data_IF_020828089931
#
_entry.id   IF_020828089931
#
_cell.length_a   1.000
_cell.length_b   1.000
_cell.length_c   1.000
_cell.angle_alpha   90.00
_cell.angle_beta   90.00
_cell.angle_gamma   90.00
#
_symmetry.space_group_name_H-M   'P 1'
#
loop_
_entity.id
_entity.type
_entity.pdbx_description
1 polymer ?
#
# COMPACT_ATOMS: atom_id res chain seq x y z
N UNK A 1 -11.96 -21.48 29.86
CA UNK A 1 -10.70 -21.02 29.10
C UNK A 1 -10.22 -20.85 27.25
N UNK A 2 -10.59 -22.22 26.73
CA UNK A 2 -10.90 -22.59 25.45
C UNK A 2 -11.70 -21.31 24.72
N UNK A 3 -12.88 -21.74 25.36
CA UNK A 3 -14.24 -20.69 24.53
C UNK A 3 -13.78 -18.69 24.29
N UNK A 4 -13.65 -18.66 25.44
CA UNK A 4 -12.80 -17.24 25.67
C UNK A 4 -11.70 -16.88 24.63
N UNK A 5 -10.66 -18.17 24.29
CA UNK A 5 -9.41 -17.64 23.29
C UNK A 5 -10.13 -17.61 22.28
N UNK A 6 -11.41 -18.65 21.45
CA UNK A 6 -11.47 -18.59 20.07
C UNK A 6 -12.45 -17.19 19.94
N UNK A 7 -12.86 -16.82 20.74
CA UNK A 7 -14.04 -15.65 20.31
C UNK A 7 -13.11 -14.71 20.40
N UNK A 8 -12.09 -14.73 20.48
CA UNK A 8 -10.93 -12.89 20.96
C UNK A 8 -10.32 -13.47 19.65
N UNK A 9 -10.09 -14.51 19.18
CA UNK A 9 -8.84 -14.89 18.08
C UNK A 9 -9.69 -14.44 16.84
N UNK A 10 -11.41 -14.90 16.45
CA UNK A 10 -11.94 -14.75 15.36
C UNK A 10 -12.19 -13.43 14.94
N UNK A 11 -12.43 -12.44 16.53
CA UNK A 11 -12.25 -10.74 16.10
C UNK A 11 -11.23 -10.23 15.54
N UNK A 12 -10.24 -10.63 16.14
CA UNK A 12 -8.87 -10.14 15.60
C UNK A 12 -8.65 -10.69 14.30
N UNK A 13 -8.88 -11.83 13.65
CA UNK A 13 -8.76 -12.91 12.37
C UNK A 13 -10.26 -12.30 10.96
N UNK A 14 -11.36 -11.61 11.86
CA UNK A 14 -12.03 -11.01 11.14
C UNK A 14 -11.75 -9.57 10.64
N UNK A 15 -11.22 -8.98 11.79
CA UNK A 15 -10.86 -7.63 11.78
C UNK A 15 -9.66 -7.37 10.55
N UNK A 16 -8.64 -8.66 10.57
CA UNK A 16 -7.37 -8.80 9.71
C UNK A 16 -7.84 -8.96 7.89
N UNK A 17 -9.23 -9.76 7.69
CA UNK A 17 -10.12 -9.94 6.48
C UNK A 17 -10.99 -8.65 6.37
N UNK A 18 -11.34 -7.99 7.52
CA UNK A 18 -11.75 -6.26 6.49
C UNK A 18 -10.59 -5.55 6.87
N UNK A 19 -9.59 -5.73 6.96
CA UNK A 19 -8.56 -4.46 6.63
C UNK A 19 -7.75 -4.72 5.44
N UNK A 20 -7.32 -5.86 4.66
CA UNK A 20 -7.31 -6.73 3.79
C UNK A 20 -8.16 -6.20 2.38
N UNK A 21 -9.47 -6.55 2.71
CA UNK A 21 -10.55 -5.68 1.98
C UNK A 21 -9.87 -4.24 1.45
N UNK A 22 -10.20 -3.62 2.62
CA UNK A 22 -10.52 -2.43 2.54
C UNK A 22 -9.29 -1.89 1.78
N UNK A 23 -7.78 -2.17 2.25
CA UNK A 23 -6.56 -2.09 1.58
C UNK A 23 -6.45 -2.53 -0.02
N UNK A 24 -7.37 -4.00 -0.66
CA UNK A 24 -7.28 -3.85 -1.96
C UNK A 24 -8.23 -2.29 -2.61
N UNK A 25 -9.60 -2.58 -1.50
CA UNK A 25 -10.30 -1.55 -2.66
C UNK A 25 -10.07 0.04 -2.27
N UNK A 26 -8.73 0.14 -1.69
CA UNK A 26 -8.22 1.35 -1.76
C UNK A 26 -6.99 1.21 -2.58
N UNK A 27 -6.14 0.07 -2.53
CA UNK A 27 -5.29 0.00 -3.86
C UNK A 27 -5.84 0.16 -5.13
N UNK A 28 -6.87 -0.75 -5.88
CA UNK A 28 -7.79 -0.55 -6.33
C UNK A 28 -8.59 0.88 -7.44
N UNK A 29 -8.14 1.69 -6.36
CA UNK A 29 -9.31 3.00 -6.19
C UNK A 29 -7.93 3.97 -6.37
N UNK A 30 -6.46 3.89 -6.30
CA UNK A 30 -5.30 4.46 -6.62
C UNK A 30 -4.82 4.21 -7.73
N UNK A 31 -5.34 2.21 -8.04
CA UNK A 31 -5.31 1.54 -9.64
C UNK A 31 -5.66 2.52 -10.67
N UNK A 32 -7.12 2.53 -10.25
CA UNK A 32 -8.25 3.68 -11.13
C UNK A 32 -7.46 4.45 -11.57
N UNK A 33 -7.44 5.26 -10.40
CA UNK A 33 -6.86 6.94 -10.84
C UNK A 33 -5.52 6.89 -11.66
N UNK A 34 -4.25 5.91 -11.41
CA UNK A 34 -3.36 5.65 -12.39
C UNK A 34 -3.54 5.51 -13.71
N UNK A 35 -5.17 4.52 -13.99
CA UNK A 35 -5.20 4.30 -15.32
C UNK A 35 -5.77 5.47 -16.09
N UNK A 36 -6.73 6.26 -15.33
CA UNK A 36 -7.40 7.39 -15.61
C UNK A 36 -6.40 8.15 -15.89
N UNK A 37 -5.61 8.85 -15.57
CA UNK A 37 -4.21 9.56 -15.75
C UNK A 37 -3.31 9.24 -16.37
N UNK A 38 -2.95 8.04 -16.48
CA UNK A 38 -2.16 7.63 -17.76
C UNK A 38 -2.79 7.37 -19.37
N UNK A 39 -3.98 7.07 -19.40
CA UNK A 39 -4.52 7.37 -20.18
C UNK A 39 -5.07 8.64 -20.93
N UNK A 40 -5.02 9.77 -19.77
CA UNK A 40 -5.96 10.92 -20.37
C UNK A 40 -4.58 12.15 -20.16
N UNK A 41 -3.60 11.89 -19.43
CA UNK A 41 -2.14 12.62 -19.07
C UNK A 41 -1.11 12.32 -19.89
N UNK A 42 -0.90 10.98 -19.20
CA UNK A 42 0.56 10.32 -19.91
C UNK A 42 0.68 10.27 -21.49
N UNK A 43 -0.49 9.32 -22.10
CA UNK A 43 -0.17 8.41 -23.07
C UNK A 43 -0.36 9.16 -24.38
N UNK A 44 -1.01 10.64 -24.03
CA UNK A 44 -0.88 11.74 -25.72
C UNK A 44 0.50 12.14 -25.62
N UNK A 45 1.61 12.30 -25.05
CA UNK A 45 2.75 13.01 -25.49
C UNK A 45 4.15 12.75 -24.59
N UNK A 46 4.76 13.06 -23.60
CA UNK A 46 5.67 13.50 -23.11
C UNK A 46 5.82 12.38 -21.79
N UNK A 47 7.15 11.31 -22.04
CA UNK A 47 7.74 11.08 -20.88
C UNK A 47 8.60 11.80 -20.50
N UNK A 48 9.53 12.77 -20.93
CA UNK A 48 10.38 13.76 -20.43
C UNK A 48 10.30 14.91 -20.94
N UNK A 49 10.21 16.04 -19.77
CA UNK A 49 10.03 17.17 -20.07
C UNK A 49 11.48 17.90 -20.24
N UNK A 50 12.06 18.13 -21.05
CA UNK A 50 13.33 18.59 -21.39
C UNK A 50 13.70 20.25 -20.65
N UNK A 51 14.78 20.77 -20.81
CA UNK A 51 14.55 21.92 -20.11
C UNK A 51 13.97 23.22 -21.69
N UNK A 52 13.98 22.75 -22.78
CA UNK A 52 13.60 23.45 -24.14
C UNK A 52 12.13 23.17 -24.41
N UNK A 53 11.54 22.37 -23.58
CA UNK A 53 10.14 21.57 -23.89
C UNK A 53 9.84 23.66 -22.68
N UNK A 54 8.87 24.32 -23.39
CA UNK A 54 7.98 25.16 -22.77
C UNK A 54 6.37 24.42 -22.85
N UNK A 55 6.26 23.57 -23.60
CA UNK A 55 4.33 23.52 -23.61
C UNK A 55 4.15 23.43 -21.95
N UNK A 56 2.81 24.04 -22.19
CA UNK A 56 1.77 24.41 -21.02
C UNK A 56 1.81 23.19 -19.81
N UNK A 57 1.95 21.91 -20.67
CA UNK A 57 2.07 20.96 -19.48
C UNK A 57 3.40 21.04 -18.45
N UNK A 58 4.40 21.00 -19.32
CA UNK A 58 5.48 20.84 -19.21
C UNK A 58 5.94 21.90 -17.76
N UNK A 59 5.57 23.33 -18.62
CA UNK A 59 5.54 24.60 -17.74
C UNK A 59 4.91 24.12 -16.02
N UNK A 60 3.62 23.85 -16.71
CA UNK A 60 2.58 23.77 -15.00
C UNK A 60 3.54 22.48 -14.32
N UNK A 61 3.40 21.60 -14.54
CA UNK A 61 4.92 20.32 -13.89
C UNK A 61 5.74 21.12 -13.16
N UNK A 62 6.56 21.80 -13.83
CA UNK A 62 7.42 22.55 -13.06
C UNK A 62 7.36 23.50 -12.06
N UNK A 63 6.19 24.20 -12.51
CA UNK A 63 6.07 25.38 -11.20
C UNK A 63 4.96 24.36 -10.19
N UNK A 64 4.06 23.21 -10.59
CA UNK A 64 3.92 22.93 -9.23
C UNK A 64 4.11 22.22 -8.22
N UNK A 65 5.78 21.61 -8.50
CA UNK A 65 6.30 20.99 -7.93
C UNK A 65 7.90 21.83 -7.30
N UNK A 66 8.03 22.94 -7.92
CA UNK A 66 8.95 24.01 -7.67
C UNK A 66 10.16 23.56 -8.41
N UNK A 67 10.23 23.18 -9.53
CA UNK A 67 11.48 22.77 -10.20
C UNK A 67 11.88 23.24 -11.08
N UNK A 68 13.05 23.60 -11.01
CA UNK A 68 13.70 24.88 -12.23
C UNK A 68 13.61 24.53 -13.42
N UNK A 69 13.23 25.81 -14.19
CA UNK A 69 12.30 25.83 -15.51
C UNK A 69 13.55 25.22 -16.64
N UNK A 70 14.58 25.13 -15.77
CA UNK A 70 15.99 24.58 -16.83
C UNK A 70 16.33 23.13 -16.54
N UNK A 71 15.58 22.54 -15.67
CA UNK A 71 15.59 21.16 -15.43
C UNK A 71 14.88 20.62 -15.85
N UNK A 72 15.74 19.34 -16.46
CA UNK A 72 14.97 17.98 -17.22
C UNK A 72 14.14 17.52 -16.21
N UNK A 73 12.79 16.95 -16.58
CA UNK A 73 12.31 16.34 -15.66
C UNK A 73 11.94 15.03 -16.01
N UNK A 74 12.29 13.39 -15.21
CA UNK A 74 11.27 12.33 -15.72
C UNK A 74 9.77 12.14 -15.09
N UNK A 75 8.38 12.45 -15.91
CA UNK A 75 7.33 12.63 -15.44
C UNK A 75 6.99 11.26 -14.54
N UNK A 76 7.75 9.86 -14.76
CA UNK A 76 7.35 8.78 -14.27
C UNK A 76 7.39 9.03 -13.03
N UNK A 77 9.08 9.49 -12.66
CA UNK A 77 9.49 9.82 -10.69
C UNK A 77 8.44 10.51 -10.42
N UNK A 78 8.33 11.54 -10.90
CA UNK A 78 7.00 12.53 -10.40
C UNK A 78 5.93 11.85 -10.01
N UNK A 79 5.13 11.26 -11.05
CA UNK A 79 4.01 10.04 -10.85
C UNK A 79 4.31 8.73 -10.11
N UNK A 80 5.09 8.16 -10.00
CA UNK A 80 4.63 7.20 -8.50
C UNK A 80 5.24 8.13 -7.18
N UNK A 81 6.15 9.14 -7.40
CA UNK A 81 5.43 9.49 -5.83
C UNK A 81 4.48 10.40 -5.38
N UNK A 82 3.83 10.51 -6.54
CA UNK A 82 2.85 10.91 -6.14
C UNK A 82 1.54 9.72 -5.73
N UNK A 83 1.50 8.00 -6.78
CA UNK A 83 0.72 6.93 -6.19
C UNK A 83 1.34 7.21 -4.88
N UNK A 84 2.08 6.89 -4.68
CA UNK A 84 3.21 6.10 -3.10
C UNK A 84 2.65 7.47 -1.93
N UNK A 85 2.90 8.59 -2.31
CA UNK A 85 2.02 10.15 -1.32
C UNK A 85 0.63 9.55 -1.09
N UNK A 86 -0.37 9.20 -2.26
CA UNK A 86 -1.79 8.76 -2.01
C UNK A 86 -1.59 7.02 -0.74
N UNK A 87 -1.07 6.60 -1.18
CA UNK A 87 -0.69 5.53 -0.86
C UNK A 87 -0.46 5.63 1.28
N UNK A 88 0.44 5.97 1.10
CA UNK A 88 0.67 6.77 2.66
C UNK A 88 -0.18 6.98 3.58
N UNK A 89 -0.79 8.54 2.63
CA UNK A 89 -2.10 8.98 2.80
C UNK A 89 -3.29 8.11 3.22
N UNK A 90 -3.45 7.16 2.47
CA UNK A 90 -4.82 6.21 2.80
C UNK A 90 -4.20 5.22 4.16
N UNK A 91 -3.23 4.75 4.57
CA UNK A 91 -2.58 4.30 5.19
C UNK A 91 -3.05 5.28 6.60
N UNK A 92 -2.51 6.37 6.66
CA UNK A 92 -2.67 7.52 7.75
C UNK A 92 -4.33 7.46 8.09
N UNK A 93 -5.18 7.40 7.02
CA UNK A 93 -6.74 7.65 7.44
C UNK A 93 -7.20 6.26 7.76
N UNK A 94 -6.60 5.32 7.81
CA UNK A 94 -7.16 4.01 7.71
C UNK A 94 -6.61 3.63 9.32
N UNK A 95 -5.16 4.44 9.75
CA UNK A 95 -4.84 4.39 10.83
C UNK A 95 -5.54 5.46 11.77
N UNK A 96 -6.31 6.88 11.61
CA UNK A 96 -6.95 7.23 12.33
C UNK A 96 -8.49 7.10 12.18
N UNK A 97 -8.69 6.31 11.43
CA UNK A 97 -10.41 5.87 11.44
C UNK A 97 -10.19 4.75 12.40
N UNK A 98 -9.57 4.08 12.62
CA UNK A 98 -8.93 2.67 13.52
C UNK A 98 -9.42 2.87 15.52
N UNK A 99 -8.34 4.13 15.18
CA UNK A 99 -8.44 4.98 16.39
C UNK A 99 -9.63 5.89 17.09
N UNK A 100 -10.19 6.41 16.03
CA UNK A 100 -11.51 7.17 15.71
C UNK A 100 -12.61 5.62 16.62
N UNK A 101 -12.80 4.60 15.61
CA UNK A 101 -13.33 3.62 16.13
C UNK A 101 -13.10 3.25 17.99
N UNK A 102 -11.80 3.23 18.42
CA UNK A 102 -11.60 2.60 19.41
C UNK A 102 -11.62 3.79 20.69
N UNK A 103 -11.85 5.15 20.06
CA UNK A 103 -12.26 6.05 20.80
C UNK A 103 -14.17 6.10 21.12
N UNK A 104 -14.47 6.13 20.03
CA UNK A 104 -15.67 6.03 20.45
C UNK A 104 -16.16 4.69 21.09
N UNK A 105 -16.17 3.54 20.93
CA UNK A 105 -16.00 2.34 21.88
C UNK A 105 -15.94 2.78 23.30
N UNK A 106 -14.80 3.35 23.79
CA UNK A 106 -14.16 3.89 25.16
C UNK A 106 -15.68 4.86 25.56
N UNK A 107 -15.81 6.01 24.84
CA UNK A 107 -16.80 6.65 25.12
C UNK A 107 -18.37 6.03 25.72
N UNK A 108 -18.26 5.23 24.63
CA UNK A 108 -19.75 4.40 25.49
C UNK A 108 -19.64 3.39 26.03
N UNK A 109 -18.61 3.36 27.00
CA UNK A 109 -18.46 2.48 28.13
C UNK A 109 -18.14 0.89 27.52
N UNK A 110 -18.07 0.66 26.17
CA UNK A 110 -17.85 -0.67 26.12
C UNK A 110 -16.15 -1.04 25.65
N UNK A 111 -14.87 -0.39 25.81
CA UNK A 111 -14.21 -1.29 25.48
C UNK A 111 -12.62 0.21 26.21
N UNK A 112 -12.20 -0.21 27.09
CA UNK A 112 -10.69 0.59 27.45
C UNK A 112 -9.75 0.46 25.94
N UNK A 113 -8.89 1.69 25.84
CA UNK A 113 -8.14 1.77 24.82
C UNK A 113 -6.77 1.14 25.38
N UNK A 114 -6.27 0.29 24.95
CA UNK A 114 -5.12 -0.24 25.17
C UNK A 114 -3.74 -0.15 24.20
N UNK A 115 -2.86 -0.24 24.55
CA UNK A 115 -1.44 -0.20 23.93
C UNK A 115 -1.93 -1.24 22.53
N UNK A 116 -2.35 -2.40 22.33
CA UNK A 116 -2.54 -3.21 21.43
C UNK A 116 -3.47 -2.58 20.46
N UNK A 117 -4.13 -1.72 21.31
CA UNK A 117 -5.15 -1.33 20.13
C UNK A 117 -4.75 -0.09 18.85
N UNK A 118 -3.26 0.42 19.94
CA UNK A 118 -3.04 1.44 19.09
C UNK A 118 -2.13 0.73 18.10
N UNK A 119 -1.39 -0.21 18.21
CA UNK A 119 -0.24 -1.50 17.46
C UNK A 119 -1.71 -2.10 16.27
N UNK A 120 -2.83 -2.26 16.87
CA UNK A 120 -3.85 -2.78 15.43
C UNK A 120 -4.31 -1.87 14.88
N UNK A 121 -4.16 -0.47 15.18
CA UNK A 121 -4.38 0.68 14.50
C UNK A 121 -3.19 0.86 13.60
N UNK A 122 -2.14 0.59 14.02
CA UNK A 122 -0.98 1.02 12.89
C UNK A 122 -0.70 -0.17 12.02
N UNK A 123 -0.97 -1.33 12.39
CA UNK A 123 -1.51 -2.37 11.18
C UNK A 123 -1.96 -2.00 10.33
N UNK A 124 -2.93 -1.67 10.59
CA UNK A 124 -4.28 -1.47 9.74
C UNK A 124 -3.76 -0.43 8.57
N UNK A 125 -2.74 0.49 9.08
CA UNK A 125 -2.61 1.99 8.04
C UNK A 125 -0.92 1.08 7.11
N UNK A 126 -0.16 0.13 8.19
CA UNK A 126 0.67 -0.11 7.46
C UNK A 126 0.44 -1.29 6.33
N UNK A 127 -0.94 -1.63 6.41
CA UNK A 127 -1.63 -3.10 5.53
C UNK A 127 -1.47 -2.35 4.27
N UNK A 128 -2.28 -1.21 4.07
CA UNK A 128 -2.49 -0.68 3.24
C UNK A 128 -1.22 0.09 2.25
N UNK A 129 -0.99 0.58 3.17
CA UNK A 129 0.66 1.40 2.16
C UNK A 129 1.76 0.03 1.69
N UNK A 130 1.52 -1.01 2.45
CA UNK A 130 2.71 -2.17 2.53
C UNK A 130 2.38 -3.10 1.57
N UNK A 131 1.26 -3.61 1.36
CA UNK A 131 0.95 -4.15 0.21
C UNK A 131 0.74 -3.09 -1.56
N UNK A 132 0.66 -2.31 -1.45
CA UNK A 132 0.82 -0.69 -2.61
C UNK A 132 2.24 -0.91 -2.84
N UNK A 133 3.33 -1.09 -2.54
CA UNK A 133 4.73 -1.44 -2.19
C UNK A 133 5.33 -2.76 -2.26
N UNK A 134 4.59 -3.67 -2.40
CA UNK A 134 4.53 -5.18 -3.13
C UNK A 134 4.23 -5.19 -4.52
N UNK A 135 4.11 -4.33 -5.29
CA UNK A 135 3.83 -4.34 -6.44
C UNK A 135 2.11 -5.33 -6.94
N UNK A 136 1.51 -5.15 -5.57
CA UNK A 136 0.15 -5.02 -6.09
C UNK A 136 -0.79 -3.78 -6.88
N UNK A 137 -0.37 -2.99 -6.80
CA UNK A 137 -0.31 -1.64 -7.99
C UNK A 137 -0.60 -1.98 -9.12
N UNK A 138 0.61 -2.63 -9.89
CA UNK A 138 1.22 -3.19 -10.87
C UNK A 138 0.33 -4.31 -11.76
N UNK A 139 -0.28 -5.10 -10.90
CA UNK A 139 -1.03 -6.08 -11.03
C UNK A 139 -1.84 -5.68 -11.37
N UNK A 140 -3.00 -4.82 -10.28
CA UNK A 140 -3.90 -4.80 -10.64
C UNK A 140 -4.36 -3.94 -11.80
N UNK A 141 -3.37 -3.03 -12.35
CA UNK A 141 -3.55 -2.38 -13.77
C UNK A 141 -3.68 -3.29 -14.49
N UNK A 142 -2.82 -4.11 -14.44
CA UNK A 142 -3.35 -4.75 -15.55
C UNK A 142 -4.79 -5.37 -15.50
N UNK A 143 -4.96 -6.08 -14.59
CA UNK A 143 -6.27 -6.64 -13.95
C UNK A 143 -7.39 -5.78 -14.28
N UNK A 144 -7.57 -5.07 -14.44
CA UNK A 144 -8.54 -3.73 -13.93
C UNK A 144 -8.81 -3.36 -15.49
N UNK A 145 -7.49 -3.41 -16.65
CA UNK A 145 -7.54 -2.95 -17.77
C UNK A 145 -7.79 -4.65 -18.72
N UNK A 146 -8.09 -5.74 -17.97
CA UNK A 146 -8.57 -6.88 -18.93
C UNK A 146 -7.07 -6.89 -19.42
N UNK A 147 -5.90 -6.68 -19.35
CA UNK A 147 -4.61 -6.91 -20.01
C UNK A 147 -3.51 -7.91 -19.68
N UNK A 148 -3.35 -8.75 -20.32
CA UNK A 148 -2.14 -9.41 -19.89
C UNK A 148 -1.00 -8.97 -19.40
N UNK A 149 -0.80 -9.62 -18.34
CA UNK A 149 0.78 -8.81 -17.61
C UNK A 149 2.21 -9.09 -18.38
N UNK A 150 2.43 -8.07 -18.87
CA UNK A 150 3.81 -8.18 -19.80
C UNK A 150 4.94 -9.19 -19.09
N UNK A 151 5.46 -10.20 -19.90
CA UNK A 151 6.54 -10.66 -19.54
C UNK A 151 7.60 -10.14 -18.57
N UNK A 152 8.33 -8.64 -19.15
CA UNK A 152 9.10 -8.07 -18.55
C UNK A 152 8.47 -6.54 -17.60
N UNK A 153 8.49 -6.15 -17.23
CA UNK A 153 8.07 -4.88 -16.77
C UNK A 153 9.35 -3.96 -16.02
N UNK A 154 10.04 -3.71 -17.01
CA UNK A 154 11.61 -2.51 -16.76
C UNK A 154 11.24 -1.42 -15.96
N UNK A 155 10.03 -0.56 -15.88
CA UNK A 155 9.65 0.60 -14.95
C UNK A 155 9.89 -0.07 -13.61
N UNK A 156 9.64 -0.89 -12.97
CA UNK A 156 9.95 -1.56 -12.25
C UNK A 156 11.35 -2.16 -11.36
N UNK A 157 12.32 -2.04 -12.53
CA UNK A 157 14.33 -2.16 -12.28
C UNK A 157 14.34 -1.07 -11.16
N UNK A 158 15.00 -1.50 -10.26
CA UNK A 158 15.23 -0.80 -9.24
C UNK A 158 14.31 0.50 -8.63
N UNK A 159 13.03 0.09 -8.45
CA UNK A 159 11.93 0.69 -7.67
C UNK A 159 11.82 -0.03 -6.25
N UNK A 160 11.53 0.50 -5.13
CA UNK A 160 11.33 -0.23 -3.97
C UNK A 160 11.61 -1.20 -3.50
N UNK A 161 10.75 -2.42 -3.24
CA UNK A 161 11.02 -3.95 -3.08
C UNK A 161 12.06 -4.90 -4.24
N UNK A 162 11.37 -4.05 -5.98
CA UNK A 162 11.89 -5.04 -6.54
C UNK A 162 13.56 -5.19 -7.22
N UNK A 163 14.26 -3.89 -6.22
CA UNK A 163 15.24 -3.58 -6.41
C UNK A 163 16.52 -4.73 -5.55
N UNK A 164 15.63 -5.61 -4.39
CA UNK A 164 15.96 -6.48 -3.89
C UNK A 164 15.37 -8.30 -4.06
N UNK A 165 14.65 -8.10 -4.94
CA UNK A 165 13.61 -9.29 -5.48
C UNK A 165 14.10 -9.51 -6.80
N UNK A 166 14.33 -8.97 -7.78
CA UNK A 166 14.86 -9.34 -8.59
C UNK A 166 16.17 -10.34 -9.15
N UNK A 167 17.24 -9.78 -8.48
CA UNK A 167 18.49 -10.55 -8.07
C UNK A 167 18.38 -12.03 -7.16
N UNK A 168 17.09 -12.45 -6.80
CA UNK A 168 16.76 -13.53 -6.02
C UNK A 168 15.69 -14.51 -6.97
N UNK A 169 15.15 -13.90 -8.09
CA UNK A 169 13.66 -14.52 -8.54
C UNK A 169 13.93 -14.55 -10.05
N UNK A 170 14.76 -13.99 -10.75
CA UNK A 170 14.38 -13.89 -12.18
C UNK A 170 15.84 -13.49 -12.70
N UNK A 171 15.82 -12.52 -13.59
CA UNK A 171 16.94 -11.97 -14.79
C UNK A 171 17.32 -10.79 -13.79
N UNK A 172 18.44 -10.30 -13.31
CA UNK A 172 19.46 -9.41 -12.36
C UNK A 172 19.17 -8.34 -13.21
N UNK A 173 18.55 -7.94 -14.32
CA UNK A 173 18.66 -6.97 -15.09
C UNK A 173 17.30 -6.34 -15.36
N UNK A 174 16.43 -7.36 -14.91
CA UNK A 174 15.11 -6.88 -15.52
C UNK A 174 13.88 -7.48 -14.14
N UNK A 175 12.66 -7.14 -13.93
CA UNK A 175 12.12 -7.48 -13.65
C UNK A 175 10.81 -7.88 -14.11
N UNK A 176 10.44 -9.25 -14.38
CA UNK A 176 9.40 -10.14 -14.62
C UNK A 176 8.33 -10.47 -14.09
N UNK A 177 7.33 -11.16 -14.44
CA UNK A 177 5.93 -11.77 -13.78
C UNK A 177 6.26 -12.43 -12.61
N UNK A 178 7.52 -13.26 -12.74
CA UNK A 178 7.60 -13.88 -11.55
C UNK A 178 8.25 -13.23 -10.14
N UNK A 179 8.84 -12.55 -10.42
CA UNK A 179 9.54 -11.03 -9.00
C UNK A 179 8.44 -10.18 -9.31
N UNK A 180 7.23 -10.33 -9.63
CA UNK A 180 5.85 -9.16 -9.13
C UNK A 180 5.07 -10.21 -8.23
N UNK A 181 5.14 -11.63 -8.87
CA UNK A 181 4.47 -12.83 -7.69
C UNK A 181 5.51 -13.10 -6.99
N UNK A 182 6.62 -13.32 -7.16
CA UNK A 182 6.97 -13.06 -5.44
C UNK A 182 7.29 -12.47 -4.82
N UNK A 183 7.20 -10.82 -4.97
CA UNK A 183 6.95 -10.13 -4.32
C UNK A 183 5.72 -9.81 -3.84
N UNK A 184 4.55 -10.16 -4.17
CA UNK A 184 3.44 -10.03 -3.62
C UNK A 184 2.98 -10.72 -2.67
N UNK A 185 3.65 -12.18 -2.98
CA UNK A 185 3.49 -13.35 -2.07
C UNK A 185 4.38 -13.48 -1.13
N UNK A 186 5.51 -12.47 -0.90
CA UNK A 186 6.39 -12.07 0.27
C UNK A 186 5.46 -10.83 0.76
N UNK A 187 5.28 -10.03 0.55
CA UNK A 187 4.15 -8.49 1.10
C UNK A 187 2.92 -9.40 1.87
N UNK A 188 2.24 -10.73 1.54
CA UNK A 188 1.16 -11.25 2.07
C UNK A 188 1.31 -12.05 3.19
N UNK A 189 2.59 -12.90 3.31
CA UNK A 189 3.57 -13.23 3.95
C UNK A 189 3.84 -12.60 4.85
N UNK A 190 4.47 -11.53 4.92
CA UNK A 190 4.93 -10.60 5.87
C UNK A 190 3.92 -10.27 6.44
N UNK A 191 2.85 -9.55 6.01
CA UNK A 191 1.57 -8.90 6.69
C UNK A 191 0.57 -9.96 7.06
N UNK A 192 0.88 -11.23 6.87
CA UNK A 192 0.44 -12.26 7.62
C UNK A 192 0.89 -12.91 8.80
N UNK A 193 1.82 -12.70 8.78
CA UNK A 193 2.51 -12.60 10.38
C UNK A 193 2.53 -11.84 10.98
N UNK A 194 2.59 -10.47 10.48
CA UNK A 194 2.14 -9.47 11.37
C UNK A 194 1.03 -9.82 11.82
N UNK A 195 -0.22 -9.96 11.02
CA UNK A 195 -1.46 -9.69 11.72
C UNK A 195 -1.08 -11.51 12.58
N UNK A 196 -0.61 -12.46 12.39
CA UNK A 196 -0.63 -13.49 13.41
C UNK A 196 -0.10 -13.12 14.84
N UNK A 197 1.29 -12.17 14.89
CA UNK A 197 1.63 -11.57 15.94
C UNK A 197 0.74 -10.66 16.55
N UNK A 198 -0.43 -9.83 16.30
CA UNK A 198 -1.18 -9.00 16.61
C UNK A 198 -1.78 -9.74 17.41
N UNK A 199 -2.51 -10.80 16.54
CA UNK A 199 -3.61 -11.71 17.41
C UNK A 199 -2.90 -12.23 18.29
N UNK A 200 -2.06 -12.62 18.69
CA UNK A 200 -1.10 -12.98 19.69
C UNK A 200 -0.54 -12.51 20.70
N UNK A 201 -0.81 -11.35 20.51
CA UNK A 201 -0.32 -10.04 21.84
C UNK A 201 -1.68 -9.40 22.31
N UNK A 202 -2.90 -9.43 21.56
CA UNK A 202 -3.99 -9.80 21.91
C UNK A 202 -4.61 -10.08 22.89
N UNK A 203 -4.19 -11.41 22.81
CA UNK A 203 -4.70 -12.83 23.05
C UNK A 203 -4.09 -12.46 24.61
N UNK A 204 -2.82 -12.38 24.67
CA UNK A 204 -1.77 -12.12 25.64
C UNK A 204 -2.50 -11.42 26.48
N UNK A 205 -2.57 -10.25 26.45
CA UNK A 205 -3.47 -8.59 26.68
C UNK A 205 -4.17 -9.25 27.36
N UNK A 206 -5.37 -9.96 27.09
CA UNK A 206 -6.32 -10.56 27.78
C UNK A 206 -6.16 -11.48 28.87
N UNK A 207 -5.54 -12.25 28.92
CA UNK A 207 -5.20 -13.18 29.71
C UNK A 207 -4.72 -12.68 30.92
N UNK A 208 -3.60 -11.79 30.53
CA UNK A 208 -2.83 -11.09 31.94
C UNK A 208 -3.97 -10.07 32.91
N UNK A 209 -5.28 -10.07 32.41
CA UNK A 209 -6.02 -9.08 33.11
C UNK A 209 -7.68 -10.01 33.57
N UNK A 210 -7.55 -11.24 33.08
CA UNK A 210 -8.47 -12.22 33.75
C UNK A 210 -8.06 -12.69 35.28
N UNK A 211 -6.60 -12.03 35.48
CA UNK A 211 -6.48 -12.82 36.48
C UNK A 211 -6.02 -11.69 37.52
N UNK A 212 -6.36 -10.44 37.46
CA UNK A 212 -5.99 -9.14 38.44
C UNK A 212 -7.76 -8.97 39.21
#
# INVERSE_FOLDING_TARGET
>A
MQLQFLTRSSGVLTEAVVVFAISFLVIGNITYTDIVFHDFYVLPAIEVCFPENQSEFCTNIRDRHGIASDAQVEIGDIYWNELLRQAVMNGVILFAIRIGFAWMAKRAGIKRIRPVTILVALIWGLTATGLFMFGFLDFLYYELRAMDVPEQLPWLNNTGLFAYTQSYFGDPNTVDIQDLIATMLIGVGVFGAVWLFAMYAYVQSGLKQGFA
#
